data_IF_238894070949
#
_entry.id   IF_238894070949
#
_cell.length_a   1.000
_cell.length_b   1.000
_cell.length_c   1.000
_cell.angle_alpha   90.00
_cell.angle_beta   90.00
_cell.angle_gamma   90.00
#
_symmetry.space_group_name_H-M   'P 1'
#
loop_
_entity.id
_entity.type
_entity.pdbx_description
1 polymer ?
#
# COMPACT_ATOMS: atom_id res chain seq x y z
N UNK A 1 3.16 -47.97 -63.56
CA UNK A 1 5.12 -47.80 -63.88
C UNK A 1 6.33 -47.30 -62.91
N UNK A 2 6.79 -48.15 -62.62
CA UNK A 2 7.98 -48.13 -61.86
C UNK A 2 8.33 -46.76 -60.88
N UNK A 3 8.21 -46.44 -59.29
CA UNK A 3 9.78 -47.45 -59.01
C UNK A 3 10.83 -46.26 -58.96
N UNK A 4 11.41 -45.98 -57.71
CA UNK A 4 12.72 -45.87 -57.21
C UNK A 4 12.46 -45.43 -55.66
N UNK A 5 12.05 -45.58 -54.65
CA UNK A 5 13.41 -46.25 -54.02
C UNK A 5 14.51 -45.43 -53.88
N UNK A 6 14.52 -44.79 -52.47
CA UNK A 6 16.08 -44.99 -51.48
C UNK A 6 15.99 -45.29 -50.15
N UNK A 7 16.43 -46.50 -49.86
CA UNK A 7 16.82 -46.57 -48.68
C UNK A 7 18.01 -46.12 -48.34
N UNK A 8 17.87 -45.42 -46.88
CA UNK A 8 18.59 -45.41 -45.78
C UNK A 8 18.52 -46.40 -44.54
N UNK A 9 19.15 -47.44 -43.91
CA UNK A 9 18.95 -48.03 -42.61
C UNK A 9 20.11 -47.32 -41.89
N UNK A 10 20.00 -47.37 -40.14
CA UNK A 10 20.66 -47.35 -39.32
C UNK A 10 20.37 -46.40 -38.58
N UNK A 11 20.35 -46.68 -37.26
CA UNK A 11 20.99 -47.48 -36.27
C UNK A 11 20.10 -47.15 -34.85
N UNK A 12 19.42 -48.33 -33.88
CA UNK A 12 18.97 -47.77 -32.52
C UNK A 12 19.93 -47.38 -31.81
N UNK A 13 19.53 -47.15 -30.50
CA UNK A 13 20.14 -46.89 -29.40
C UNK A 13 18.64 -46.04 -28.75
N UNK A 14 18.10 -47.80 -27.64
CA UNK A 14 17.65 -47.77 -26.68
C UNK A 14 18.23 -47.03 -25.63
N UNK A 15 17.78 -45.77 -25.25
CA UNK A 15 18.09 -44.92 -24.65
C UNK A 15 16.94 -45.25 -23.47
N UNK A 16 17.27 -46.36 -21.90
CA UNK A 16 16.04 -46.17 -21.19
C UNK A 16 16.50 -44.77 -20.48
N UNK A 17 15.07 -43.92 -20.62
CA UNK A 17 14.97 -42.97 -19.55
C UNK A 17 14.53 -43.88 -18.29
N UNK A 18 15.83 -43.45 -17.22
CA UNK A 18 15.80 -43.35 -15.82
C UNK A 18 15.13 -42.45 -15.42
N UNK A 19 13.52 -42.37 -15.13
CA UNK A 19 12.91 -41.36 -14.00
C UNK A 19 14.22 -41.10 -12.94
N UNK A 20 14.83 -39.76 -12.83
CA UNK A 20 15.15 -39.31 -11.96
C UNK A 20 13.96 -38.47 -11.37
N UNK A 21 13.57 -39.39 -9.73
CA UNK A 21 12.70 -38.92 -9.05
C UNK A 21 13.32 -37.56 -8.71
N UNK A 22 12.52 -36.63 -8.53
CA UNK A 22 13.30 -35.60 -7.32
C UNK A 22 13.12 -36.14 -6.09
N UNK A 23 14.04 -36.33 -5.08
CA UNK A 23 13.93 -36.47 -4.12
C UNK A 23 12.55 -35.93 -3.74
N UNK A 24 11.56 -36.55 -3.21
CA UNK A 24 10.21 -36.12 -2.85
C UNK A 24 10.39 -35.60 -1.46
N UNK A 25 10.00 -34.47 -1.15
CA UNK A 25 9.89 -33.64 0.16
C UNK A 25 8.56 -34.58 0.54
N UNK A 26 8.58 -34.61 1.99
CA UNK A 26 7.50 -35.55 2.10
C UNK A 26 6.16 -34.91 2.15
N UNK A 27 4.89 -35.47 1.60
CA UNK A 27 4.07 -34.64 1.59
C UNK A 27 3.65 -34.15 3.49
N UNK A 28 3.13 -33.13 3.32
CA UNK A 28 3.05 -32.76 4.67
C UNK A 28 2.13 -33.04 5.03
N UNK A 29 1.99 -33.71 6.39
CA UNK A 29 1.73 -34.74 7.07
C UNK A 29 0.12 -34.21 7.34
N UNK A 30 -0.91 -35.16 7.03
CA UNK A 30 -2.04 -34.96 6.83
C UNK A 30 -2.92 -34.77 7.70
N UNK A 31 -2.48 -33.62 8.66
CA UNK A 31 -3.28 -33.37 9.85
C UNK A 31 -3.07 -31.96 10.51
N UNK A 32 -4.46 -31.23 11.04
CA UNK A 32 -4.59 -30.08 11.74
C UNK A 32 -4.45 -30.30 13.30
N UNK A 33 -4.29 -29.55 14.41
CA UNK A 33 -3.91 -29.23 15.35
C UNK A 33 -4.75 -28.58 15.76
N UNK A 34 -4.87 -28.66 17.08
CA UNK A 34 -5.91 -27.11 17.91
C UNK A 34 -5.07 -26.39 18.65
N UNK A 35 -4.76 -25.17 18.10
CA UNK A 35 -3.71 -23.86 18.83
C UNK A 35 -4.18 -23.06 19.38
N UNK A 36 -4.24 -22.74 21.07
CA UNK A 36 -4.85 -21.53 21.76
C UNK A 36 -3.63 -20.32 21.49
N UNK A 37 -4.03 -19.24 20.81
CA UNK A 37 -3.46 -18.47 20.45
C UNK A 37 -3.84 -17.30 21.49
N UNK A 38 -3.24 -16.43 22.42
CA UNK A 38 -3.46 -15.71 23.13
C UNK A 38 -2.52 -14.47 23.23
N UNK A 39 -2.59 -13.03 23.93
CA UNK A 39 -1.77 -12.43 23.63
C UNK A 39 -2.08 -11.31 24.98
N UNK A 40 -1.77 -10.35 25.16
CA UNK A 40 -1.24 -9.74 26.40
C UNK A 40 -2.82 -8.28 26.18
N UNK A 41 -3.35 -8.21 25.28
CA UNK A 41 -4.39 -7.72 25.30
C UNK A 41 -5.53 -8.78 23.79
N UNK A 42 -7.11 -8.45 23.83
CA UNK A 42 -7.53 -8.70 22.68
C UNK A 42 -7.02 -8.31 21.28
N UNK A 43 -6.94 -8.84 20.48
CA UNK A 43 -6.49 -8.74 19.08
C UNK A 43 -7.14 -9.31 17.96
N UNK A 44 -6.72 -9.72 16.85
CA UNK A 44 -6.94 -9.95 16.12
C UNK A 44 -5.88 -11.50 15.41
N UNK A 45 -6.29 -12.08 15.42
CA UNK A 45 -5.10 -13.57 15.14
C UNK A 45 -5.28 -13.85 13.37
N UNK A 46 -3.69 -13.68 13.18
CA UNK A 46 -2.95 -14.15 11.84
C UNK A 46 -2.36 -15.51 11.40
N UNK A 47 -2.92 -16.26 10.82
CA UNK A 47 -2.20 -17.51 10.12
C UNK A 47 -1.60 -17.05 9.03
N UNK A 48 -0.07 -17.71 8.82
CA UNK A 48 0.78 -16.77 7.59
C UNK A 48 0.95 -15.92 7.23
N UNK A 49 -0.04 -14.40 7.57
CA UNK A 49 -0.25 -13.12 7.32
C UNK A 49 -1.88 -13.30 7.08
N UNK A 50 -2.34 -13.98 6.95
CA UNK A 50 -4.15 -14.17 6.78
C UNK A 50 -4.65 -13.74 7.63
N UNK A 51 -5.41 -13.22 7.78
CA UNK A 51 -6.51 -12.72 9.27
C UNK A 51 -7.32 -14.42 8.96
N UNK A 52 -7.71 -14.43 10.44
CA UNK A 52 -8.12 -15.72 10.62
C UNK A 52 -10.07 -15.54 10.75
N UNK A 53 -10.36 -14.08 10.62
CA UNK A 53 -11.40 -13.67 11.40
C UNK A 53 -11.57 -14.02 12.74
N UNK A 54 -10.89 -14.59 13.76
CA UNK A 54 -11.18 -14.93 15.41
C UNK A 54 -9.99 -14.00 15.92
N UNK A 55 -10.37 -13.48 17.38
CA UNK A 55 -9.89 -12.64 18.04
C UNK A 55 -9.24 -13.53 19.27
N UNK A 56 -7.94 -12.98 19.51
CA UNK A 56 -7.20 -13.43 20.80
C UNK A 56 -7.94 -13.34 22.16
N UNK A 57 -7.91 -14.11 23.00
CA UNK A 57 -7.42 -15.29 23.83
C UNK A 57 -8.48 -16.39 22.41
N UNK A 58 -8.28 -17.23 21.81
CA UNK A 58 -9.16 -17.89 20.94
C UNK A 58 -8.26 -19.40 20.42
N UNK A 59 -8.84 -20.67 19.97
CA UNK A 59 -8.51 -21.84 19.54
C UNK A 59 -8.88 -21.76 18.22
N UNK A 60 -7.78 -21.61 17.32
CA UNK A 60 -7.81 -21.64 15.53
C UNK A 60 -7.50 -23.49 15.60
N UNK A 61 -7.78 -23.90 14.23
CA UNK A 61 -7.21 -25.36 13.74
C UNK A 61 -6.42 -25.02 12.78
N UNK A 62 -5.10 -25.35 13.01
CA UNK A 62 -3.85 -25.17 11.92
C UNK A 62 -3.03 -26.18 11.41
N UNK A 63 -2.89 -26.27 9.98
CA UNK A 63 -1.98 -27.69 9.72
C UNK A 63 -0.80 -27.68 10.21
N UNK A 64 -0.58 -29.01 10.46
CA UNK A 64 0.70 -29.30 10.70
C UNK A 64 2.18 -28.92 10.21
N UNK A 65 2.96 -28.21 10.67
CA UNK A 65 4.23 -28.14 10.00
C UNK A 65 4.84 -26.40 10.76
N UNK A 66 5.44 -26.00 9.60
CA UNK A 66 6.14 -24.43 9.94
C UNK A 66 5.10 -23.54 9.80
N UNK A 67 4.95 -22.55 10.80
CA UNK A 67 3.88 -21.23 10.74
C UNK A 67 4.12 -20.20 10.87
N UNK A 68 3.68 -19.14 10.82
CA UNK A 68 3.86 -17.66 11.39
C UNK A 68 2.47 -17.33 12.18
N UNK A 69 2.13 -17.41 13.56
CA UNK A 69 0.88 -16.81 14.38
C UNK A 69 0.90 -15.51 14.65
N UNK A 70 0.40 -14.25 14.14
CA UNK A 70 0.32 -13.62 14.58
C UNK A 70 -0.74 -12.61 15.45
N UNK A 71 -0.80 -11.74 16.18
CA UNK A 71 -1.60 -11.10 17.17
C UNK A 71 -1.55 -9.26 16.40
N UNK A 72 -2.24 -9.51 15.79
CA UNK A 72 -2.80 -7.89 16.05
C UNK A 72 -4.02 -7.12 17.22
N UNK A 73 -2.90 -5.96 18.34
CA UNK A 73 -3.49 -5.94 19.74
C UNK A 73 -4.37 -4.57 19.08
N UNK A 74 -5.70 -4.99 19.53
CA UNK A 74 -6.75 -4.14 19.36
C UNK A 74 -6.78 -2.74 19.89
N UNK A 75 -6.04 -2.46 20.94
CA UNK A 75 -5.97 -1.37 22.01
C UNK A 75 -4.07 -0.15 21.71
N UNK A 76 -3.96 -1.07 21.34
CA UNK A 76 -2.13 -0.95 21.19
C UNK A 76 -1.53 -0.52 20.14
N UNK A 77 -2.52 -0.95 18.95
CA UNK A 77 -2.27 -1.04 17.75
C UNK A 77 -0.86 -1.64 17.16
N UNK A 78 -0.91 -3.00 17.92
CA UNK A 78 0.66 -3.31 18.12
C UNK A 78 0.88 -4.87 17.37
N UNK A 79 1.34 -4.82 16.50
CA UNK A 79 1.33 -6.56 15.41
C UNK A 79 2.66 -7.46 16.67
N UNK A 80 2.27 -8.67 16.71
CA UNK A 80 3.02 -9.30 17.46
C UNK A 80 2.92 -10.66 16.46
N UNK A 81 3.72 -11.42 16.53
CA UNK A 81 4.43 -12.58 16.13
C UNK A 81 5.30 -13.78 16.22
N UNK A 82 5.28 -15.32 15.79
CA UNK A 82 5.82 -16.11 16.46
C UNK A 82 5.94 -16.94 15.55
N UNK A 83 7.47 -17.23 14.79
CA UNK A 83 7.51 -18.50 14.07
C UNK A 83 7.49 -19.88 14.64
N UNK A 84 6.31 -21.17 14.37
CA UNK A 84 5.99 -22.17 15.46
C UNK A 84 6.41 -23.27 14.41
N UNK A 85 6.56 -24.62 14.75
CA UNK A 85 6.28 -25.72 14.11
C UNK A 85 5.45 -26.47 15.02
N UNK A 86 4.47 -27.06 14.59
CA UNK A 86 3.15 -27.42 15.12
C UNK A 86 2.98 -28.90 14.55
N UNK A 87 2.86 -29.46 15.62
CA UNK A 87 3.36 -31.50 15.61
C UNK A 87 2.43 -31.67 16.26
N UNK A 88 1.54 -31.17 17.41
CA UNK A 88 0.63 -31.36 17.94
C UNK A 88 -0.32 -30.55 18.46
N UNK A 89 -0.92 -30.52 19.10
CA UNK A 89 -1.88 -29.52 19.75
C UNK A 89 -0.91 -28.69 21.21
N UNK A 90 -1.65 -27.14 20.86
CA UNK A 90 -0.19 -26.42 21.62
C UNK A 90 -0.79 -25.00 22.21
N UNK A 91 -0.30 -24.27 22.41
CA UNK A 91 -0.70 -22.91 23.51
C UNK A 91 0.25 -21.69 22.84
N UNK A 92 0.16 -20.86 22.20
CA UNK A 92 1.05 -19.73 21.52
C UNK A 92 0.66 -18.68 22.37
N UNK A 93 1.52 -18.20 23.50
CA UNK A 93 1.08 -16.37 24.20
C UNK A 93 1.69 -15.93 23.58
N UNK A 94 1.57 -14.70 22.88
CA UNK A 94 2.06 -13.54 22.47
C UNK A 94 2.52 -12.35 23.25
N UNK A 95 3.71 -11.94 23.32
CA UNK A 95 4.13 -10.60 24.38
C UNK A 95 4.57 -9.55 23.79
N UNK A 96 5.07 -8.32 24.54
CA UNK A 96 5.84 -7.18 24.08
C UNK A 96 6.94 -7.62 23.21
N UNK A 97 7.99 -8.40 23.68
CA UNK A 97 9.11 -9.34 23.43
C UNK A 97 9.00 -9.87 21.68
N UNK A 98 7.90 -10.09 21.36
CA UNK A 98 7.16 -10.85 19.95
C UNK A 98 6.84 -9.52 19.18
N UNK A 99 6.91 -8.84 19.40
CA UNK A 99 6.97 -7.73 18.26
C UNK A 99 8.49 -7.82 17.21
N UNK A 100 7.61 -7.69 16.14
CA UNK A 100 9.04 -7.45 15.25
C UNK A 100 9.19 -5.88 15.27
N UNK A 101 10.62 -5.59 14.30
CA UNK A 101 10.90 -4.90 14.06
C UNK A 101 10.29 -4.18 12.54
N UNK A 102 9.97 -3.14 12.88
CA UNK A 102 9.05 -2.40 11.66
C UNK A 102 9.87 -2.41 10.06
N UNK A 103 9.52 -2.39 8.91
CA UNK A 103 9.99 -2.17 8.18
C UNK A 103 9.79 -0.87 7.47
N UNK A 104 11.15 -0.15 7.41
CA UNK A 104 11.25 1.23 7.10
C UNK A 104 10.91 1.51 5.78
N UNK A 105 9.89 2.71 5.44
CA UNK A 105 9.29 2.91 4.27
C UNK A 105 9.80 4.98 4.44
N UNK A 106 9.99 4.89 3.33
CA UNK A 106 10.82 6.03 2.92
C UNK A 106 9.75 6.87 1.93
N UNK A 107 9.34 8.48 2.39
CA UNK A 107 8.71 9.20 1.97
C UNK A 107 9.29 10.42 1.32
N UNK A 108 8.98 10.98 0.04
CA UNK A 108 9.26 12.92 0.36
C UNK A 108 8.13 13.34 0.02
N UNK A 109 7.89 14.42 0.92
CA UNK A 109 7.08 15.21 1.19
C UNK A 109 7.66 16.59 0.47
N UNK A 110 6.86 17.37 -0.33
CA UNK A 110 7.46 18.04 -1.24
C UNK A 110 6.42 19.63 -1.48
N UNK A 111 6.59 20.26 -0.73
CA UNK A 111 5.76 21.55 -0.69
C UNK A 111 6.22 22.34 -2.16
N UNK A 112 4.99 22.71 -2.83
CA UNK A 112 5.26 23.77 -3.96
C UNK A 112 4.68 25.42 -3.24
N UNK A 113 5.89 26.06 -3.22
CA UNK A 113 5.92 27.40 -2.92
C UNK A 113 5.21 27.98 -3.89
N UNK A 114 4.93 27.99 -5.14
CA UNK A 114 3.61 28.83 -6.19
C UNK A 114 3.80 27.59 -7.29
N UNK A 115 2.43 27.40 -7.50
CA UNK A 115 1.98 27.04 -8.55
C UNK A 115 1.29 27.73 -9.82
N UNK A 116 1.58 27.66 -11.31
CA UNK A 116 0.88 28.38 -12.54
C UNK A 116 0.36 27.66 -13.11
N UNK A 117 -0.67 27.94 -13.84
CA UNK A 117 -1.53 27.74 -14.75
C UNK A 117 -2.78 28.73 -15.47
N UNK A 118 -3.17 28.19 -16.40
CA UNK A 118 -4.09 28.59 -17.49
C UNK A 118 -5.37 28.30 -16.70
N UNK A 119 -5.92 29.49 -16.02
CA UNK A 119 -7.50 29.30 -15.34
C UNK A 119 -7.83 30.09 -16.26
N UNK A 120 -9.61 30.03 -15.85
CA UNK A 120 -10.72 30.59 -16.56
C UNK A 120 -10.54 31.90 -16.72
N UNK A 121 -9.90 32.93 -16.08
CA UNK A 121 -9.77 34.53 -16.37
C UNK A 121 -8.58 34.58 -16.61
N UNK A 122 -7.94 33.64 -17.36
CA UNK A 122 -6.07 34.26 -18.07
C UNK A 122 -5.31 33.36 -17.05
N UNK A 123 -3.96 33.53 -17.44
CA UNK A 123 -2.59 32.97 -16.96
C UNK A 123 -2.84 33.36 -15.18
N UNK A 124 -2.68 32.92 -14.71
CA UNK A 124 -2.28 33.01 -12.87
C UNK A 124 -1.81 32.09 -12.30
N UNK A 125 -1.54 32.77 -10.82
CA UNK A 125 -0.73 31.57 -9.62
C UNK A 125 -1.63 31.35 -8.56
N UNK A 126 -1.02 30.57 -7.42
CA UNK A 126 -1.08 30.81 -6.39
C UNK A 126 -0.38 30.11 -5.34
N UNK A 127 -0.02 30.50 -4.15
CA UNK A 127 1.36 30.39 -3.55
C UNK A 127 0.88 29.98 -2.04
N UNK A 128 1.90 29.04 -1.47
CA UNK A 128 1.47 29.44 -0.07
C UNK A 128 2.81 29.80 0.33
N UNK A 129 2.46 30.19 1.65
CA UNK A 129 3.32 30.86 2.42
C UNK A 129 4.16 29.97 3.09
N UNK A 130 5.70 29.97 3.32
CA UNK A 130 6.34 29.05 4.18
C UNK A 130 5.72 28.57 5.79
N UNK A 131 5.28 29.06 6.14
CA UNK A 131 4.25 29.14 7.43
C UNK A 131 3.14 27.77 6.55
N UNK A 132 2.20 28.56 5.22
CA UNK A 132 1.22 27.08 5.21
C UNK A 132 2.10 25.63 4.59
N UNK A 133 3.06 26.09 4.51
CA UNK A 133 3.93 24.12 3.86
C UNK A 133 4.44 23.82 5.26
N UNK A 134 4.46 24.52 6.26
CA UNK A 134 4.65 23.75 7.41
C UNK A 134 3.70 23.21 8.12
N UNK A 135 2.30 24.21 8.36
CA UNK A 135 1.54 23.23 8.64
C UNK A 135 0.56 22.14 8.00
N UNK A 136 0.89 22.33 6.06
CA UNK A 136 0.40 21.25 5.44
C UNK A 136 1.90 20.23 5.81
N UNK A 137 2.68 19.83 6.28
CA UNK A 137 3.91 19.32 6.32
C UNK A 137 3.30 18.23 7.79
N UNK A 138 3.04 19.25 8.45
CA UNK A 138 2.38 18.47 10.23
C UNK A 138 0.77 17.88 9.87
N UNK A 139 0.31 18.25 9.30
CA UNK A 139 -0.53 17.54 9.03
C UNK A 139 -0.69 16.80 8.05
N UNK A 140 0.26 16.34 7.17
CA UNK A 140 0.57 14.96 6.57
C UNK A 140 1.79 13.96 7.50
N UNK A 141 2.28 14.52 8.63
CA UNK A 141 3.13 13.55 9.22
C UNK A 141 1.76 13.23 10.37
N UNK A 142 0.91 13.88 10.87
CA UNK A 142 0.12 13.55 11.86
C UNK A 142 -1.16 12.31 10.98
N UNK A 143 -1.25 12.50 9.82
CA UNK A 143 -1.61 11.52 8.89
C UNK A 143 -1.08 10.10 8.96
N UNK A 144 0.33 10.34 8.89
CA UNK A 144 1.27 9.12 8.58
C UNK A 144 1.16 8.40 9.96
N UNK A 145 1.35 8.86 11.09
CA UNK A 145 1.14 8.49 12.51
C UNK A 145 -0.02 7.90 12.89
N UNK A 146 -1.50 8.23 12.43
CA UNK A 146 -2.58 8.20 12.88
C UNK A 146 -3.22 7.14 12.21
N UNK A 147 -3.20 7.01 10.63
CA UNK A 147 -3.69 6.11 9.73
C UNK A 147 -2.50 4.99 9.02
N UNK A 148 -0.97 5.43 8.90
CA UNK A 148 -0.82 4.52 7.93
C UNK A 148 0.41 3.78 9.13
N UNK A 149 0.96 4.05 9.97
CA UNK A 149 1.76 3.37 10.64
C UNK A 149 0.78 2.66 11.82
N UNK A 150 -0.27 3.29 11.97
CA UNK A 150 -1.25 3.11 13.51
C UNK A 150 -2.53 1.94 12.57
N UNK A 151 -2.75 1.83 11.37
CA UNK A 151 -3.32 0.86 10.39
C UNK A 151 -2.49 -0.17 10.07
N UNK A 152 -1.27 -0.28 10.34
CA UNK A 152 -0.62 -1.14 9.90
C UNK A 152 0.27 -2.27 10.84
N UNK A 153 -0.34 -1.43 12.49
CA UNK A 153 0.07 -2.36 13.55
C UNK A 153 1.67 -1.90 13.81
N UNK A 154 1.95 -0.99 13.38
CA UNK A 154 3.16 -0.21 13.69
C UNK A 154 4.26 -1.60 12.85
N UNK A 155 3.52 -2.09 11.46
CA UNK A 155 4.84 -2.83 10.84
C UNK A 155 5.42 -2.26 10.11
N UNK A 156 4.91 -0.76 9.77
CA UNK A 156 5.58 0.35 9.11
C UNK A 156 6.17 1.13 10.00
N UNK A 157 7.38 1.62 9.61
CA UNK A 157 8.04 2.63 10.06
C UNK A 157 8.54 4.29 8.88
N UNK A 158 7.50 5.05 8.84
CA UNK A 158 7.81 5.87 7.50
C UNK A 158 8.92 7.22 7.85
N UNK A 159 10.37 7.24 7.65
CA UNK A 159 11.33 7.96 7.12
C UNK A 159 10.74 9.20 6.40
N UNK A 160 10.82 10.36 7.04
CA UNK A 160 9.86 10.97 6.05
C UNK A 160 11.20 12.24 5.90
N UNK A 161 10.77 12.40 4.72
CA UNK A 161 11.91 13.89 3.83
C UNK A 161 11.15 14.52 3.50
N UNK A 162 11.52 16.14 3.25
CA UNK A 162 11.12 17.28 3.29
C UNK A 162 11.57 18.18 2.40
N UNK A 163 10.99 18.33 0.82
CA UNK A 163 11.36 19.53 0.43
C UNK A 163 10.92 20.58 -0.08
N UNK A 164 10.82 21.64 0.42
CA UNK A 164 9.86 22.92 -0.43
C UNK A 164 10.75 23.26 -2.07
N UNK A 165 9.70 23.52 -2.83
CA UNK A 165 10.28 24.09 -4.15
C UNK A 165 10.03 25.59 -4.46
N UNK A 166 10.90 26.47 -4.79
CA UNK A 166 10.42 27.70 -4.51
C UNK A 166 10.65 28.26 -5.70
N UNK A 167 10.92 27.47 -6.94
CA UNK A 167 10.45 28.04 -8.34
C UNK A 167 8.95 27.73 -8.59
N UNK A 168 7.96 28.67 -9.63
CA UNK A 168 7.12 28.45 -10.07
C UNK A 168 6.66 27.46 -10.56
N UNK A 169 6.12 26.12 -10.29
CA UNK A 169 5.98 24.54 -11.00
C UNK A 169 4.06 25.26 -12.23
N UNK A 170 4.83 24.71 -13.10
CA UNK A 170 3.32 24.63 -13.96
C UNK A 170 2.30 23.77 -13.93
N UNK A 171 0.94 23.99 -13.79
CA UNK A 171 0.45 22.97 -13.63
C UNK A 171 -0.05 22.05 -15.39
N UNK A 172 -0.33 21.08 -15.49
CA UNK A 172 -0.79 20.74 -16.64
C UNK A 172 -2.30 20.91 -16.88
N UNK A 173 -2.97 20.86 -17.33
CA UNK A 173 -4.35 21.21 -17.91
C UNK A 173 -4.76 19.97 -18.88
N UNK A 174 -4.94 18.84 -18.05
CA UNK A 174 -5.64 17.88 -19.28
C UNK A 174 -6.99 17.99 -19.76
N UNK A 175 -7.36 17.08 -20.52
CA UNK A 175 -8.39 16.86 -21.31
C UNK A 175 -9.57 17.38 -20.65
N UNK A 176 -9.38 16.35 -19.28
CA UNK A 176 -10.63 16.01 -17.96
C UNK A 176 -10.43 17.66 -17.63
N UNK A 177 -10.13 18.77 -18.31
CA UNK A 177 -10.09 19.97 -17.47
C UNK A 177 -9.54 19.82 -16.49
N UNK A 178 -8.75 18.99 -15.64
CA UNK A 178 -8.32 18.96 -14.29
C UNK A 178 -6.83 19.53 -14.12
N UNK A 179 -6.35 20.12 -13.43
CA UNK A 179 -5.27 20.61 -13.29
C UNK A 179 -4.09 20.00 -12.35
N UNK A 180 -2.94 19.22 -12.83
CA UNK A 180 -2.32 17.92 -12.33
C UNK A 180 -0.88 18.47 -12.27
N UNK A 181 -0.19 18.16 -11.03
CA UNK A 181 1.08 18.51 -10.67
C UNK A 181 2.01 17.07 -11.48
N UNK A 182 2.70 17.20 -12.58
CA UNK A 182 3.15 16.09 -13.26
C UNK A 182 4.28 15.20 -12.72
N UNK A 183 4.41 14.06 -12.57
CA UNK A 183 5.78 13.37 -12.11
C UNK A 183 7.30 14.41 -12.93
N UNK A 184 6.98 14.43 -14.21
CA UNK A 184 8.26 14.93 -15.05
C UNK A 184 8.10 16.25 -14.97
N UNK A 185 7.34 16.99 -14.18
CA UNK A 185 7.72 18.59 -13.53
C UNK A 185 8.36 18.69 -12.15
N UNK A 186 8.15 17.64 -11.61
CA UNK A 186 9.21 17.57 -10.29
C UNK A 186 10.71 16.64 -10.36
N UNK A 187 10.47 15.51 -10.79
CA UNK A 187 11.74 15.47 -11.35
C UNK A 187 12.85 15.80 -11.92
N UNK A 188 12.79 16.94 -12.87
CA UNK A 188 13.55 17.74 -13.53
C UNK A 188 13.77 18.67 -12.89
N UNK A 189 13.52 19.11 -11.37
CA UNK A 189 13.74 20.09 -10.31
C UNK A 189 14.76 19.12 -9.31
N UNK A 190 13.93 17.89 -9.30
CA UNK A 190 14.86 17.08 -8.30
C UNK A 190 15.52 15.89 -8.79
N UNK A 191 16.36 16.11 -9.47
CA UNK A 191 17.12 15.05 -10.81
C UNK A 191 17.61 13.91 -9.51
N UNK A 192 17.80 13.79 -8.00
CA UNK A 192 18.25 12.87 -7.42
C UNK A 192 16.69 11.98 -6.83
N UNK A 193 15.33 11.81 -7.29
CA UNK A 193 14.11 11.12 -7.34
C UNK A 193 14.49 10.20 -8.53
N UNK A 194 14.99 8.99 -7.80
CA UNK A 194 15.68 8.13 -8.91
C UNK A 194 14.63 6.57 -8.53
N UNK A 195 14.86 5.37 -8.73
CA UNK A 195 14.35 4.12 -8.44
C UNK A 195 15.02 3.61 -7.17
N UNK A 196 14.38 3.50 -6.57
CA UNK A 196 14.90 2.70 -4.87
C UNK A 196 14.88 3.84 -3.85
N UNK A 197 14.88 5.34 -4.26
CA UNK A 197 15.18 6.85 -3.37
C UNK A 197 13.64 6.59 -2.54
N UNK A 198 12.92 6.33 -2.99
CA UNK A 198 11.50 6.81 -2.13
C UNK A 198 10.63 5.54 -2.36
N UNK A 199 9.38 5.32 -1.38
CA UNK A 199 8.48 4.79 -1.64
C UNK A 199 7.38 4.90 -2.33
N UNK A 200 7.04 6.13 -1.70
CA UNK A 200 6.15 7.00 -2.30
C UNK A 200 6.62 8.63 -2.15
N UNK A 201 6.14 9.98 -3.25
CA UNK A 201 6.48 11.04 -3.71
C UNK A 201 4.97 11.44 -2.94
N UNK A 202 4.96 13.28 -2.42
CA UNK A 202 3.45 13.63 -1.86
C UNK A 202 3.96 14.70 -2.17
N UNK A 203 2.90 15.57 -3.43
CA UNK A 203 3.19 16.78 -3.72
C UNK A 203 2.00 17.29 -3.28
N UNK A 204 2.14 18.79 -2.28
CA UNK A 204 1.20 19.33 -1.95
C UNK A 204 1.38 21.01 -2.76
N UNK A 205 -0.29 21.07 -2.85
CA UNK A 205 0.03 22.67 -3.50
C UNK A 205 -1.42 23.31 -3.46
N UNK A 206 -1.20 24.26 -3.58
CA UNK A 206 -2.59 25.42 -3.21
C UNK A 206 -3.50 25.36 -4.27
N UNK A 207 -4.85 24.79 -4.14
CA UNK A 207 -6.14 25.06 -4.98
C UNK A 207 -6.22 26.25 -5.52
N UNK A 208 -6.31 27.18 -4.87
CA UNK A 208 -7.05 28.17 -5.51
C UNK A 208 -6.38 29.73 -4.26
N UNK A 209 -6.75 30.90 -4.50
CA UNK A 209 -5.88 32.34 -3.48
C UNK A 209 -6.16 33.04 -5.20
N UNK A 210 -7.10 34.41 -4.13
CA UNK A 210 -7.97 35.40 -4.70
C UNK A 210 -8.87 34.95 -5.88
N UNK A 211 -8.52 35.60 -6.97
CA UNK A 211 -8.94 35.36 -8.14
C UNK A 211 -9.00 34.45 -8.58
N UNK A 212 -7.72 33.49 -8.62
CA UNK A 212 -7.25 32.32 -9.23
C UNK A 212 -7.46 31.04 -8.53
N UNK A 213 -7.87 29.68 -9.60
CA UNK A 213 -8.39 29.08 -8.77
C UNK A 213 -8.10 27.78 -9.99
N UNK A 214 -7.35 26.53 -9.98
CA UNK A 214 -7.48 25.51 -10.16
C UNK A 214 -8.08 24.21 -9.58
N UNK A 215 -9.28 24.71 -10.01
CA UNK A 215 -10.83 23.38 -9.59
C UNK A 215 -10.45 22.22 -10.57
N UNK A 216 -10.89 21.44 -10.28
CA UNK A 216 -10.91 19.64 -10.25
C UNK A 216 -11.19 19.13 -9.96
N UNK A 217 -11.98 17.95 -10.00
CA UNK A 217 -13.10 17.53 -9.28
C UNK A 217 -12.10 16.06 -8.37
N UNK A 218 -11.23 16.49 -7.86
CA UNK A 218 -10.27 15.66 -7.04
C UNK A 218 -9.86 16.30 -5.53
N UNK A 219 -9.52 15.58 -4.66
CA UNK A 219 -8.66 16.44 -3.59
C UNK A 219 -7.25 16.39 -3.24
N UNK A 220 -7.23 14.68 -3.47
CA UNK A 220 -6.07 13.62 -3.95
C UNK A 220 -5.95 13.48 -4.87
N UNK A 221 -5.22 13.26 -5.85
CA UNK A 221 -4.75 12.31 -7.20
C UNK A 221 -3.76 11.45 -7.12
N UNK A 222 -3.84 10.12 -7.34
CA UNK A 222 -2.71 9.03 -7.29
C UNK A 222 -3.04 7.97 -8.48
N UNK A 223 -2.56 8.27 -9.58
CA UNK A 223 -2.88 7.51 -10.77
C UNK A 223 -1.91 6.12 -11.77
N UNK A 224 -0.52 6.66 -10.96
CA UNK A 224 0.52 5.93 -11.46
C UNK A 224 0.72 4.31 -10.79
N UNK A 225 0.96 3.54 -11.39
CA UNK A 225 1.45 2.48 -11.23
C UNK A 225 2.95 2.48 -10.84
N UNK A 226 3.61 2.41 -9.70
CA UNK A 226 4.84 2.72 -9.47
C UNK A 226 6.00 1.48 -9.80
N UNK A 227 5.28 0.57 -9.96
CA UNK A 227 6.43 -0.42 -11.03
C UNK A 227 6.45 -0.32 -12.70
N UNK A 228 5.46 0.31 -12.85
CA UNK A 228 5.64 0.76 -14.50
C UNK A 228 5.99 2.26 -14.74
N UNK A 229 6.19 3.11 -13.49
CA UNK A 229 6.95 4.66 -14.06
C UNK A 229 8.39 4.26 -14.06
N UNK A 230 8.90 5.59 -14.61
CA UNK A 230 10.33 5.64 -14.83
C UNK A 230 11.42 5.72 -13.80
N UNK A 231 10.34 6.26 -12.76
CA UNK A 231 11.01 6.67 -11.52
C UNK A 231 11.21 5.55 -10.35
N UNK A 232 9.86 4.69 -10.70
CA UNK A 232 9.74 3.94 -9.97
C UNK A 232 9.09 3.56 -8.45
N UNK A 233 8.56 4.78 -8.47
CA UNK A 233 7.93 5.54 -6.36
C UNK A 233 6.46 5.47 -7.01
N UNK A 234 5.48 5.41 -5.49
CA UNK A 234 4.49 6.10 -5.97
C UNK A 234 4.42 7.75 -5.97
N UNK A 235 3.38 8.19 -6.88
CA UNK A 235 3.52 9.20 -7.04
C UNK A 235 1.87 10.23 -6.42
N UNK A 236 1.83 10.65 -5.75
CA UNK A 236 0.40 11.36 -5.25
C UNK A 236 0.51 13.10 -5.19
N UNK A 237 -0.61 13.43 -5.54
CA UNK A 237 -0.73 14.80 -5.74
C UNK A 237 -1.64 15.58 -4.59
N UNK A 238 -1.70 16.63 -3.64
CA UNK A 238 -2.94 16.80 -2.80
C UNK A 238 -3.00 18.24 -3.29
N UNK A 239 -4.12 18.82 -3.84
CA UNK A 239 -4.14 20.12 -4.16
C UNK A 239 -5.48 20.18 -2.64
N UNK A 240 -4.60 21.68 -2.42
CA UNK A 240 -4.99 21.77 -1.43
C UNK A 240 -5.92 23.39 -1.28
N UNK A 241 -7.32 23.24 -0.65
CA UNK A 241 -7.66 24.70 -0.76
C UNK A 241 -7.91 25.23 0.80
N UNK A 242 -6.31 25.89 1.18
CA UNK A 242 -6.20 26.77 2.33
C UNK A 242 -7.13 27.64 2.37
N UNK A 243 -8.25 28.23 1.84
CA UNK A 243 -9.17 29.08 2.24
C UNK A 243 -8.57 30.62 2.79
N UNK A 244 -8.93 31.04 3.39
CA UNK A 244 -8.76 32.26 4.44
C UNK A 244 -7.16 31.86 5.51
N UNK A 245 -7.31 30.44 5.90
CA UNK A 245 -6.63 30.08 7.13
C UNK A 245 -5.86 28.87 6.73
N UNK A 246 -5.16 28.00 6.75
CA UNK A 246 -4.95 26.69 6.37
C UNK A 246 -5.05 26.17 7.77
N UNK A 247 -4.70 26.46 8.70
CA UNK A 247 -4.53 26.01 9.85
C UNK A 247 -6.55 25.53 10.19
N UNK A 248 -7.40 26.29 10.02
CA UNK A 248 -8.88 26.18 10.56
C UNK A 248 -9.54 24.24 9.22
N UNK A 249 -9.04 25.14 7.72
CA UNK A 249 -8.91 24.10 6.85
C UNK A 249 -8.66 22.73 7.17
N UNK A 250 -7.19 22.54 8.20
CA UNK A 250 -6.18 21.40 8.10
C UNK A 250 -7.23 20.64 9.50
N UNK A 251 -7.97 21.92 10.40
CA UNK A 251 -8.50 21.17 11.31
C UNK A 251 -9.91 20.52 10.59
N UNK A 252 -10.51 21.73 9.96
CA UNK A 252 -11.60 20.75 9.43
C UNK A 252 -11.60 19.28 8.70
N UNK A 253 -10.21 19.13 7.76
CA UNK A 253 -10.39 17.97 7.21
C UNK A 253 -10.21 16.74 8.11
N UNK A 254 -9.61 17.12 9.26
CA UNK A 254 -9.16 15.80 10.73
C UNK A 254 -10.24 15.01 11.06
N UNK A 255 -11.65 16.09 10.58
CA UNK A 255 -12.55 15.89 10.93
C UNK A 255 -13.57 14.93 10.06
N UNK A 256 -13.65 15.82 8.67
CA UNK A 256 -14.61 15.47 8.32
C UNK A 256 -13.62 14.67 6.62
N UNK A 257 -12.91 14.50 6.50
CA UNK A 257 -12.12 13.46 5.61
C UNK A 257 -10.76 13.43 5.96
N UNK A 258 -10.33 12.71 6.88
CA UNK A 258 -8.82 12.99 7.45
C UNK A 258 -8.42 11.77 6.43
N UNK A 259 -8.81 11.07 5.57
CA UNK A 259 -8.42 9.62 4.98
C UNK A 259 -7.06 10.23 4.18
N UNK A 260 -7.38 11.18 3.59
CA UNK A 260 -6.75 11.85 1.82
C UNK A 260 -5.68 11.57 1.56
N UNK A 261 -4.56 11.54 2.61
CA UNK A 261 -3.08 11.11 2.34
C UNK A 261 -2.92 9.52 2.01
N UNK A 262 -4.10 8.98 2.95
CA UNK A 262 -3.92 7.52 2.61
C UNK A 262 -4.48 6.71 2.12
N UNK A 263 -5.77 7.34 1.27
CA UNK A 263 -6.70 7.12 -0.03
C UNK A 263 -5.97 7.19 -0.79
N UNK A 264 -5.11 8.16 -1.49
CA UNK A 264 -4.43 8.32 -2.10
C UNK A 264 -2.87 7.37 -2.72
N UNK A 265 -2.51 7.03 -1.60
CA UNK A 265 -1.16 6.22 -1.48
C UNK A 265 -2.09 4.95 -1.44
N UNK A 266 -3.03 4.81 -1.07
CA UNK A 266 -3.46 3.35 -1.43
C UNK A 266 -3.97 2.93 -3.09
N UNK A 267 -4.68 4.05 -3.89
CA UNK A 267 -4.29 3.77 -5.23
C UNK A 267 -2.83 3.48 -5.83
N UNK A 268 -1.42 4.41 -5.21
CA UNK A 268 -0.01 3.84 -5.78
C UNK A 268 0.18 2.37 -5.56
N UNK A 269 -0.21 1.92 -3.82
CA UNK A 269 0.21 1.07 -3.18
C UNK A 269 -0.37 -0.31 -2.84
N UNK A 270 -1.59 -0.16 -2.72
CA UNK A 270 -2.30 -0.73 -1.93
C UNK A 270 -2.89 -1.43 -3.81
N UNK A 271 -3.33 -1.11 -4.90
CA UNK A 271 -4.00 -1.64 -5.52
C UNK A 271 -3.36 -2.06 -6.80
N UNK A 272 -2.32 -1.09 -7.00
CA UNK A 272 -1.35 -1.26 -8.04
C UNK A 272 -0.24 -2.70 -7.38
N UNK A 273 0.62 -2.03 -6.51
CA UNK A 273 1.83 -2.57 -6.20
C UNK A 273 1.66 -3.59 -5.63
N UNK A 274 1.06 -3.75 -4.41
CA UNK A 274 0.54 -5.10 -3.92
C UNK A 274 -0.34 -5.92 -4.46
N UNK A 275 -1.46 -5.99 -5.58
CA UNK A 275 -2.11 -6.73 -6.23
C UNK A 275 -0.71 -7.58 -7.36
N UNK A 276 0.03 -6.86 -7.89
CA UNK A 276 1.04 -7.13 -8.63
C UNK A 276 1.70 -8.10 -8.20
N UNK A 277 1.80 -8.09 -6.49
CA UNK A 277 2.60 -9.21 -5.77
C UNK A 277 1.70 -10.16 -5.60
N UNK A 278 0.74 -10.47 -6.47
CA UNK A 278 -0.16 -11.74 -5.92
C UNK A 278 -1.42 -11.26 -4.52
N UNK A 279 -1.24 -9.94 -3.74
CA UNK A 279 -2.12 -10.45 -2.85
C UNK A 279 -3.60 -9.74 -3.27
N UNK A 280 -4.52 -10.81 -2.41
CA UNK A 280 -5.55 -10.32 -2.73
C UNK A 280 -6.66 -9.37 -2.41
N UNK A 281 -6.77 -8.28 -3.26
CA UNK A 281 -7.16 -7.24 -2.92
C UNK A 281 -9.20 -7.50 -2.96
N UNK A 282 -9.59 -6.57 -2.39
CA UNK A 282 -11.34 -6.37 -2.21
C UNK A 282 -11.90 -6.31 -3.93
N UNK A 283 -12.96 -6.81 -4.30
CA UNK A 283 -13.60 -6.12 -5.50
C UNK A 283 -13.29 -5.00 -6.15
N UNK A 284 -13.21 -4.63 -7.19
CA UNK A 284 -13.32 -2.97 -7.52
C UNK A 284 -14.63 -2.42 -7.70
N UNK A 285 -14.78 -1.07 -7.30
CA UNK A 285 -15.98 -0.08 -7.31
C UNK A 285 -16.51 -0.24 -8.93
N UNK A 286 -17.57 0.97 -9.25
CA UNK A 286 -18.12 0.55 -10.54
C UNK A 286 -16.74 1.43 -11.64
N UNK A 287 -15.73 2.44 -10.82
CA UNK A 287 -15.10 3.10 -11.56
C UNK A 287 -14.02 2.44 -11.90
N UNK A 288 -13.81 0.97 -11.36
CA UNK A 288 -12.71 0.23 -12.00
C UNK A 288 -11.64 0.58 -10.67
N UNK A 289 -11.81 0.99 -9.55
CA UNK A 289 -10.99 1.46 -8.20
C UNK A 289 -10.90 0.42 -7.04
N UNK A 290 -10.26 -0.48 -6.24
CA UNK A 290 -10.54 -0.94 -5.12
C UNK A 290 -10.88 -0.05 -3.85
N UNK A 291 -10.44 0.89 -3.95
CA UNK A 291 -10.00 2.20 -2.59
C UNK A 291 -11.24 2.77 -2.88
N UNK A 292 -12.14 3.07 -3.59
CA UNK A 292 -13.70 3.70 -4.17
C UNK A 292 -14.47 2.56 -3.89
N UNK A 293 -14.19 1.01 -3.16
CA UNK A 293 -14.88 0.27 -3.09
C UNK A 293 -15.68 0.26 -1.67
N UNK A 294 -15.35 0.87 -0.61
CA UNK A 294 -16.26 0.89 0.69
C UNK A 294 -17.03 0.59 0.80
N UNK A 295 -18.36 1.71 0.00
CA UNK A 295 -19.40 1.17 -0.16
C UNK A 295 -20.17 -0.21 -0.50
N UNK A 296 -19.87 -1.14 -1.22
CA UNK A 296 -20.17 -2.11 -1.83
C UNK A 296 -19.75 -3.09 -0.41
N UNK A 297 -19.09 -2.40 0.30
CA UNK A 297 -18.56 -3.45 1.51
C UNK A 297 -19.79 -3.00 2.98
N UNK A 298 -20.05 -1.64 2.48
CA UNK A 298 -21.46 -1.57 4.03
C UNK A 298 -20.38 -0.49 4.92
N UNK A 299 -19.17 -0.10 4.12
CA UNK A 299 -18.47 1.45 4.73
C UNK A 299 -19.29 2.68 4.72
N UNK A 300 -18.91 3.31 5.63
CA UNK A 300 -19.66 4.82 5.46
C UNK A 300 -18.38 5.83 5.46
N UNK A 301 -18.88 6.94 4.67
CA UNK A 301 -17.58 7.68 4.20
C UNK A 301 -17.60 8.71 5.72
N UNK A 302 -16.32 8.82 6.39
CA UNK A 302 -14.96 8.98 5.70
C UNK A 302 -14.28 7.92 5.17
N UNK A 303 -14.68 6.59 4.98
CA UNK A 303 -13.92 5.73 5.10
C UNK A 303 -12.94 5.33 5.71
N UNK A 304 -12.68 5.92 7.17
CA UNK A 304 -11.35 5.51 8.20
C UNK A 304 -11.63 4.17 8.36
N UNK A 305 -12.78 2.94 8.53
CA UNK A 305 -12.76 1.97 9.32
C UNK A 305 -12.51 1.05 8.14
N UNK A 306 -12.73 1.13 6.75
CA UNK A 306 -12.36 0.45 5.38
C UNK A 306 -10.90 0.82 5.27
N UNK A 307 -10.40 2.35 5.23
CA UNK A 307 -9.03 1.74 5.22
C UNK A 307 -8.25 1.18 6.28
N UNK A 308 -8.52 1.22 7.80
CA UNK A 308 -8.15 0.69 8.40
C UNK A 308 -8.67 -1.30 7.90
N UNK A 309 -9.25 -1.43 7.75
CA UNK A 309 -9.66 -2.93 7.80
C UNK A 309 -9.19 -3.56 6.38
N UNK A 310 -8.57 -2.60 5.32
CA UNK A 310 -7.85 -2.71 3.97
C UNK A 310 -6.42 -3.07 4.17
N UNK A 311 -5.81 -2.20 4.80
CA UNK A 311 -4.76 -2.06 5.20
C UNK A 311 -3.96 -3.11 6.28
N UNK A 312 -5.30 -3.09 7.46
CA UNK A 312 -4.99 -4.66 8.21
C UNK A 312 -5.52 -5.80 7.61
N UNK A 313 -5.75 -5.87 6.13
CA UNK A 313 -6.39 -7.31 5.73
C UNK A 313 -7.15 -7.91 5.73
N UNK A 314 -8.18 -7.00 6.72
CA UNK A 314 -9.40 -7.58 7.17
C UNK A 314 -11.01 -7.20 6.27
N UNK A 315 -10.97 -6.87 5.30
CA UNK A 315 -12.45 -6.29 4.49
C UNK A 315 -12.63 -8.31 4.21
N UNK A 316 -14.02 -8.34 4.97
CA UNK A 316 -14.58 -9.89 4.31
C UNK A 316 -14.95 -9.91 2.86
N UNK A 317 -14.33 -11.33 2.57
CA UNK A 317 -14.49 -11.49 0.98
C UNK A 317 -15.64 -11.69 0.38
N UNK A 318 -16.69 -10.89 0.33
CA UNK A 318 -18.05 -10.69 -0.58
C UNK A 318 -18.48 -12.28 -1.48
N UNK A 319 -17.54 -12.19 -2.35
CA UNK A 319 -17.59 -12.58 -3.49
C UNK A 319 -17.58 -14.28 -4.18
N UNK A 320 -16.22 -14.39 -3.07
CA UNK A 320 -15.34 -15.50 -3.04
C UNK A 320 -15.54 -16.85 -1.88
N UNK A 321 -16.38 -16.13 -1.15
CA UNK A 321 -16.74 -16.83 0.38
C UNK A 321 -14.88 -16.98 0.70
N UNK A 322 -14.00 -16.99 0.68
CA UNK A 322 -12.89 -17.37 1.16
C UNK A 322 -12.02 -16.05 1.52
N UNK A 323 -12.12 -15.93 2.82
CA UNK A 323 -11.00 -15.52 3.91
C UNK A 323 -11.39 -13.93 4.13
N UNK A 324 -10.41 -13.51 3.95
CA UNK A 324 -10.44 -11.57 4.40
C UNK A 324 -9.37 -11.06 3.63
N UNK A 325 -9.57 -10.17 2.65
CA UNK A 325 -8.98 -9.31 1.89
C UNK A 325 -7.94 -8.27 2.39
N UNK A 326 -7.03 -7.78 1.32
CA UNK A 326 -6.43 -6.46 1.73
C UNK A 326 -4.59 -6.94 1.53
N UNK A 327 -4.40 -5.92 2.44
CA UNK A 327 -2.74 -6.04 2.30
C UNK A 327 -2.19 -6.91 3.81
N UNK A 328 -2.60 -6.40 5.25
CA UNK A 328 -2.20 -7.05 6.24
C UNK A 328 -1.14 -6.84 7.04
N UNK A 329 -0.81 -6.94 8.57
CA UNK A 329 0.43 -6.27 8.46
C UNK A 329 1.93 -7.39 8.52
N UNK A 330 1.80 -8.53 8.35
CA UNK A 330 3.05 -9.32 7.67
C UNK A 330 3.33 -9.08 6.25
N UNK A 331 2.54 -8.80 5.42
CA UNK A 331 3.09 -8.31 3.99
C UNK A 331 3.91 -6.93 4.40
N UNK A 332 3.54 -5.60 5.18
CA UNK A 332 4.19 -4.99 4.87
C UNK A 332 6.20 -5.20 5.67
N UNK A 333 6.02 -6.43 6.36
CA UNK A 333 7.72 -6.75 6.61
C UNK A 333 8.15 -7.11 5.68
N UNK A 334 7.54 -7.94 4.91
CA UNK A 334 8.55 -8.34 3.51
C UNK A 334 9.18 -7.21 2.82
N UNK A 335 8.71 -6.30 1.93
CA UNK A 335 9.48 -5.67 1.03
C UNK A 335 8.37 -4.26 0.76
N UNK A 336 9.05 -3.40 0.13
CA UNK A 336 8.54 -1.73 -0.24
C UNK A 336 9.05 -1.79 -1.23
N UNK A 337 8.33 -0.74 -1.90
CA UNK A 337 8.09 -0.25 -3.60
C UNK A 337 9.71 -0.02 -3.52
N UNK A 338 10.28 1.02 -2.93
CA UNK A 338 12.14 1.43 -3.44
C UNK A 338 12.51 -0.05 -3.06
N UNK A 339 12.45 -0.75 -2.47
CA UNK A 339 13.45 -2.15 -2.80
C UNK A 339 12.98 -3.03 -3.41
N UNK A 340 11.35 -3.16 -3.86
CA UNK A 340 11.10 -3.74 -5.20
C UNK A 340 12.12 -2.97 -6.82
N UNK A 341 12.16 -1.48 -6.55
CA UNK A 341 12.49 -0.85 -7.50
C UNK A 341 13.68 -0.99 -8.14
N UNK A 342 14.47 -1.76 -7.07
CA UNK A 342 15.94 -2.06 -7.07
C UNK A 342 16.23 -3.72 -7.11
N UNK A 343 15.32 -4.40 -6.99
CA UNK A 343 15.57 -5.66 -7.06
C UNK A 343 16.09 -6.13 -5.63
N UNK A 344 16.17 -5.59 -4.24
CA UNK A 344 16.83 -5.61 -3.26
C UNK A 344 15.16 -6.24 -2.53
N UNK A 345 14.60 -7.23 -3.00
CA UNK A 345 13.28 -7.72 -2.61
C UNK A 345 13.93 -8.95 -1.94
N UNK A 346 14.22 -9.73 -0.55
CA UNK A 346 14.62 -11.25 -0.08
C UNK A 346 13.06 -12.04 -0.77
#
# INVERSE_FOLDING_TARGET
MKKYFVIVVLAGICWSCKKNNPSGEPPPASGYVKVTVAATETGFIYLDGSYTGIRSPNTIEVPKGNHVIGVALQSSFQYLKKEVNLTANATVNLTAADKPAPKVWKALWIGLHETTGSAATGDCSTRFSKADLDAGFDFYKWSISQHFEKYSYGTMQWETERRDISVPVRLKKGSNTWFTVEPDSITKLLPDIRPGAYDCIFVFWRESEGNCSFTSNYFGLAWTNPMNETIKTGFVTIKFNAGTNINDRINYYKTTDPGVWLHEWLHTTGEYFYQAKGKKMPQKAGDGLVVHAAELYGYNFPWMNWYLDFISGRVPGLQTGSGYLGIGPETFLKCTVRETAVNNCP
#
